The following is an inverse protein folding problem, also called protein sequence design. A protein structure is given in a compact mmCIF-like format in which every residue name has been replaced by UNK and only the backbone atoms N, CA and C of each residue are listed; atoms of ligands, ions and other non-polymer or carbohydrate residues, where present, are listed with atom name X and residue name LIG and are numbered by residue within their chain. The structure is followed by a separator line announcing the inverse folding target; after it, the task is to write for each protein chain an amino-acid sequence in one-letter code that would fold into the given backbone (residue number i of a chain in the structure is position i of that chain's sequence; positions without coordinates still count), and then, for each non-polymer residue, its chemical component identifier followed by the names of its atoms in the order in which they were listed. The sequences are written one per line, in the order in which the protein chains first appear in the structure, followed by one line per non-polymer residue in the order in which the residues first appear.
data_IF_672174846726
#
_entry.id   IF_672174846726
#
_cell.length_a   1.000
_cell.length_b   1.000
_cell.length_c   1.000
_cell.angle_alpha   90.00
_cell.angle_beta   90.00
_cell.angle_gamma   90.00
#
_symmetry.space_group_name_H-M   'P 1'
#
loop_
_entity.id
_entity.type
_entity.pdbx_description
1 polymer ?
#
# COMPACT_ATOMS: atom_id res chain seq x y z
N UNK A 1 -1.86 -7.58 16.90
CA UNK A 1 -2.45 -6.77 16.20
C UNK A 1 -1.74 -5.80 15.05
N UNK A 2 -2.11 -5.90 14.07
CA UNK A 2 -1.74 -5.00 13.09
C UNK A 2 -2.56 -4.15 12.41
N UNK A 3 -2.70 -2.35 12.51
CA UNK A 3 -3.36 -1.96 12.03
C UNK A 3 -3.01 -0.87 10.86
N UNK A 4 -2.95 -0.69 9.43
CA UNK A 4 -2.47 -0.14 8.73
C UNK A 4 -3.02 0.48 7.52
N UNK A 5 -2.63 1.38 6.97
CA UNK A 5 -3.19 2.56 6.08
C UNK A 5 -1.93 2.74 4.86
N UNK A 6 -2.25 1.35 4.14
CA UNK A 6 -1.34 1.01 2.90
C UNK A 6 -1.40 2.97 1.53
N UNK A 7 -0.29 2.73 1.11
CA UNK A 7 -0.05 3.64 0.30
C UNK A 7 -1.06 3.72 -0.84
N UNK A 8 -1.54 4.77 -1.73
CA UNK A 8 -2.62 4.63 -2.48
C UNK A 8 -2.16 4.68 -3.95
N UNK A 9 -1.35 3.46 -4.41
CA UNK A 9 -0.94 2.72 -5.83
C UNK A 9 -0.40 4.24 -6.33
N UNK A 10 -0.97 4.68 -7.18
CA UNK A 10 -0.27 5.52 -8.32
C UNK A 10 -1.45 7.12 -8.22
N UNK A 11 -1.90 7.00 -7.26
CA UNK A 11 -2.93 8.16 -6.30
C UNK A 11 -1.63 9.73 -5.93
N UNK A 12 -0.66 8.86 -5.22
CA UNK A 12 -0.10 10.26 -4.46
C UNK A 12 1.49 9.39 -4.59
N UNK A 13 2.31 10.23 -5.20
CA UNK A 13 3.69 10.27 -4.78
C UNK A 13 4.06 11.22 -4.23
N UNK A 14 4.24 10.33 -2.64
CA UNK A 14 5.09 10.81 -1.34
C UNK A 14 5.96 11.05 -1.12
N UNK A 15 6.98 10.62 -2.16
CA UNK A 15 8.65 11.01 -1.92
C UNK A 15 8.47 12.42 -2.99
N UNK A 16 8.25 11.84 -4.40
CA UNK A 16 8.01 13.61 -4.60
C UNK A 16 7.17 14.67 -4.06
N UNK A 17 6.57 14.70 -3.65
CA UNK A 17 5.41 15.70 -3.09
C UNK A 17 6.58 16.12 -1.88
N UNK A 18 6.88 15.10 -0.91
CA UNK A 18 7.78 15.39 0.01
C UNK A 18 9.16 16.10 -0.24
N UNK A 19 9.43 16.22 -1.58
CA UNK A 19 10.58 17.03 -1.39
C UNK A 19 10.82 18.32 -1.67
N UNK A 20 9.46 18.75 -1.89
CA UNK A 20 9.39 20.74 -1.67
C UNK A 20 9.33 20.69 -0.04
N UNK A 21 9.08 20.03 0.85
CA UNK A 21 9.60 20.09 2.10
C UNK A 21 10.79 19.42 2.47
N UNK A 22 11.28 19.01 2.21
CA UNK A 22 12.15 18.47 2.65
C UNK A 22 13.71 18.82 2.47
N UNK A 23 13.62 20.24 1.49
CA UNK A 23 14.51 20.92 1.56
C UNK A 23 14.76 21.86 2.27
N UNK A 24 13.62 22.31 2.71
CA UNK A 24 12.96 23.28 3.76
C UNK A 24 13.54 22.46 5.49
N UNK A 25 12.91 21.77 5.83
CA UNK A 25 13.18 20.81 6.79
C UNK A 25 14.74 20.37 6.87
N UNK A 26 15.11 19.83 6.18
CA UNK A 26 17.12 19.89 5.95
C UNK A 26 17.86 21.38 6.33
N UNK A 27 17.38 22.09 5.92
CA UNK A 27 18.01 23.22 5.96
C UNK A 27 17.70 24.06 7.89
N UNK A 28 16.35 23.52 8.08
CA UNK A 28 15.68 24.09 9.81
C UNK A 28 16.25 23.09 10.92
N UNK A 29 15.13 21.85 10.87
CA UNK A 29 14.76 20.53 11.33
C UNK A 29 16.81 19.74 11.64
N UNK A 30 17.18 19.95 10.20
CA UNK A 30 18.31 19.13 10.06
C UNK A 30 19.65 19.79 10.69
N UNK A 31 19.53 21.17 10.93
CA UNK A 31 20.86 21.28 12.39
C UNK A 31 20.82 20.26 13.51
N UNK A 32 19.55 20.47 14.05
CA UNK A 32 19.15 19.11 15.20
C UNK A 32 19.40 17.76 14.88
N UNK A 33 18.76 17.16 13.66
CA UNK A 33 19.11 15.94 13.57
C UNK A 33 19.40 15.27 11.92
N UNK A 34 20.49 15.80 11.92
CA UNK A 34 21.42 15.91 10.59
C UNK A 34 21.28 14.41 9.87
N UNK A 35 20.95 13.64 10.48
CA UNK A 35 20.98 11.92 10.52
C UNK A 35 19.85 11.62 9.40
N UNK A 36 18.84 12.19 10.11
CA UNK A 36 17.58 12.56 8.71
C UNK A 36 17.47 12.91 7.36
N UNK A 37 18.49 13.88 7.92
CA UNK A 37 18.83 15.19 6.17
C UNK A 37 19.92 14.92 5.28
N UNK A 38 20.62 13.81 5.44
CA UNK A 38 21.83 13.03 5.05
C UNK A 38 21.85 13.39 3.06
N UNK A 39 20.66 12.72 2.63
CA UNK A 39 20.25 12.68 1.06
C UNK A 39 19.58 13.80 1.03
N UNK A 40 20.45 13.94 -0.36
CA UNK A 40 20.18 15.36 -1.12
C UNK A 40 18.46 15.69 -1.38
N UNK A 41 17.69 14.80 -1.49
CA UNK A 41 16.30 14.41 -1.73
C UNK A 41 15.80 13.28 -1.22
N UNK A 42 14.34 13.28 -1.01
CA UNK A 42 13.56 12.14 -0.27
C UNK A 42 13.77 10.88 -1.68
N UNK A 43 13.99 9.67 -0.94
CA UNK A 43 14.03 8.20 -1.68
C UNK A 43 12.62 7.85 -2.50
N UNK A 44 13.10 7.78 -3.42
CA UNK A 44 11.89 7.41 -4.81
C UNK A 44 12.35 5.99 -5.46
N UNK A 45 12.89 5.23 -4.73
CA UNK A 45 13.14 4.26 -5.10
C UNK A 45 12.84 2.70 -4.19
N UNK A 46 12.74 3.36 -2.82
CA UNK A 46 12.14 2.15 -1.52
C UNK A 46 10.78 2.89 -1.52
N UNK A 47 10.48 3.52 -1.77
CA UNK A 47 8.38 4.21 -1.21
C UNK A 47 7.52 2.58 -2.86
N UNK A 48 6.31 2.58 -2.04
CA UNK A 48 5.76 1.41 -2.09
C UNK A 48 4.82 2.27 -2.89
N UNK A 49 4.70 2.88 -4.28
CA UNK A 49 3.58 3.54 -5.15
C UNK A 49 3.99 2.83 -6.62
N UNK A 50 2.59 2.98 -7.11
CA UNK A 50 2.91 2.42 -8.82
C UNK A 50 3.73 3.87 -9.41
N UNK A 51 4.88 4.06 -9.39
CA UNK A 51 5.17 5.32 -10.46
C UNK A 51 5.76 4.75 -11.66
N UNK A 52 5.20 5.51 -12.84
CA UNK A 52 5.44 4.53 -14.05
C UNK A 52 7.21 5.75 -14.27
N UNK A 53 7.02 6.81 -13.67
CA UNK A 53 8.11 7.88 -14.22
C UNK A 53 9.39 7.23 -13.87
N UNK A 54 9.45 6.33 -12.93
CA UNK A 54 10.67 5.75 -12.71
C UNK A 54 11.28 4.47 -13.73
N UNK A 55 9.98 4.05 -14.89
CA UNK A 55 10.39 3.29 -15.35
C UNK A 55 10.04 4.15 -17.06
N UNK A 56 10.29 5.24 -17.14
CA UNK A 56 10.51 6.16 -18.24
C UNK A 56 11.46 5.12 -19.43
N UNK A 57 11.00 5.07 -20.25
CA UNK A 57 11.55 4.80 -21.65
C UNK A 57 11.99 2.95 -21.70
N UNK A 58 11.46 2.83 -20.51
CA UNK A 58 10.85 0.89 -20.79
C UNK A 58 9.88 0.60 -21.25
N UNK A 59 9.56 -0.10 -22.33
CA UNK A 59 8.34 -0.88 -23.35
C UNK A 59 7.20 -1.41 -21.73
N UNK A 60 6.16 -0.92 -21.93
CA UNK A 60 4.87 -1.25 -20.52
C UNK A 60 5.34 -0.52 -19.10
N UNK A 61 6.39 0.67 -18.94
CA UNK A 61 6.25 1.41 -17.69
C UNK A 61 5.09 1.35 -16.61
N UNK A 62 3.96 1.62 -17.31
CA UNK A 62 2.64 1.29 -15.58
C UNK A 62 2.68 -0.38 -15.69
N UNK A 63 2.89 -1.12 -16.38
CA UNK A 63 2.88 -2.64 -15.93
C UNK A 63 4.21 -3.10 -15.20
N UNK A 64 5.51 -2.49 -15.56
CA UNK A 64 6.22 -1.95 -14.64
C UNK A 64 6.35 -1.65 -13.08
N UNK A 65 5.29 -0.39 -12.98
CA UNK A 65 5.11 -0.13 -11.99
C UNK A 65 4.00 -0.95 -10.97
N UNK A 66 3.44 -1.14 -11.65
CA UNK A 66 2.49 -1.66 -10.80
C UNK A 66 2.81 -3.09 -9.89
N UNK A 67 3.65 -4.08 -11.04
CA UNK A 67 5.01 -5.11 -10.85
C UNK A 67 5.77 -4.77 -9.11
N UNK A 68 6.27 -3.82 -9.39
CA UNK A 68 7.15 -2.80 -8.73
C UNK A 68 6.45 -3.13 -7.01
N UNK A 69 5.28 -2.02 -7.27
CA UNK A 69 4.19 -1.79 -6.10
C UNK A 69 3.90 -3.02 -5.65
N UNK A 70 3.52 -4.38 -6.43
CA UNK A 70 2.79 -5.08 -5.75
C UNK A 70 4.16 -6.00 -5.13
N UNK A 71 5.18 -6.27 -5.78
CA UNK A 71 6.55 -6.56 -4.96
C UNK A 71 6.65 -5.98 -3.88
N UNK A 72 6.52 -4.90 -3.52
CA UNK A 72 6.89 -3.98 -2.37
C UNK A 72 5.73 -4.32 -1.26
N UNK A 73 4.40 -4.21 -1.82
CA UNK A 73 3.12 -4.47 -0.95
C UNK A 73 3.77 -6.32 -0.39
N UNK A 74 3.50 -7.07 -1.22
CA UNK A 74 4.16 -8.24 -0.45
C UNK A 74 5.19 -7.96 0.85
N UNK A 75 6.06 -7.52 0.29
CA UNK A 75 7.36 -7.52 1.48
C UNK A 75 7.14 -6.79 2.73
N UNK A 76 5.99 -5.66 2.61
CA UNK A 76 5.39 -5.07 3.78
C UNK A 76 4.45 -5.98 4.56
N UNK A 77 3.60 -6.86 3.83
CA UNK A 77 2.71 -7.76 4.21
C UNK A 77 3.19 -8.88 5.04
N UNK A 78 4.87 -9.76 4.45
CA UNK A 78 5.22 -10.49 4.97
C UNK A 78 6.10 -10.06 6.30
N UNK A 79 6.44 -8.79 6.34
CA UNK A 79 6.86 -8.34 7.38
C UNK A 79 6.03 -8.17 8.56
N UNK A 80 4.60 -7.55 8.41
CA UNK A 80 3.02 -7.77 9.09
C UNK A 80 3.13 -9.18 9.43
N UNK A 81 2.98 -10.12 8.65
CA UNK A 81 3.29 -11.56 8.70
C UNK A 81 4.18 -12.35 10.29
N UNK A 82 5.46 -11.68 9.94
CA UNK A 82 6.48 -12.07 10.86
C UNK A 82 6.16 -11.22 12.35
N UNK A 83 5.73 -9.94 12.55
CA UNK A 83 5.60 -9.51 13.56
C UNK A 83 4.37 -9.95 14.20
N UNK A 84 3.27 -10.85 13.78
CA UNK A 84 1.96 -10.85 14.08
C UNK A 84 1.96 -12.75 14.65
N UNK A 85 1.17 -12.56 15.67
CA UNK A 85 1.07 -13.62 16.79
C UNK A 85 0.08 -14.37 15.70
N UNK A 86 0.45 -16.04 15.57
CA UNK A 86 -0.61 -17.02 14.98
C UNK A 86 -2.14 -16.40 14.97
N UNK A 87 -2.47 -16.52 15.86
CA UNK A 87 -4.08 -16.00 16.24
C UNK A 87 -4.47 -14.50 15.99
N UNK A 88 -3.31 -13.69 15.59
CA UNK A 88 -3.51 -12.17 15.29
C UNK A 88 -4.43 -11.85 14.34
N UNK A 89 -4.72 -10.55 14.23
CA UNK A 89 -5.72 -9.94 13.28
C UNK A 89 -5.02 -8.79 12.67
N UNK A 90 -4.88 -8.52 11.80
CA UNK A 90 -4.29 -7.73 10.66
C UNK A 90 -5.03 -6.67 9.83
N UNK A 91 -5.55 -5.45 9.97
CA UNK A 91 -6.59 -4.95 9.52
C UNK A 91 -6.10 -4.19 8.39
N UNK A 92 -6.75 -3.73 7.55
CA UNK A 92 -6.11 -3.31 6.27
C UNK A 92 -7.17 -1.99 5.63
N UNK A 93 -6.95 -1.10 5.75
CA UNK A 93 -8.07 0.34 5.61
C UNK A 93 -7.58 0.60 3.89
N UNK A 94 -8.67 0.51 2.93
CA UNK A 94 -8.20 0.42 1.68
C UNK A 94 -9.80 0.99 0.85
N UNK A 95 -9.32 2.21 -0.20
CA UNK A 95 -9.89 3.02 -0.88
C UNK A 95 -9.27 3.02 -2.28
N UNK A 96 -9.56 2.48 -3.38
CA UNK A 96 -9.35 2.48 -4.34
C UNK A 96 -10.42 2.15 -5.88
N UNK A 97 -10.69 3.13 -7.00
CA UNK A 97 -11.18 2.44 -8.16
C UNK A 97 -10.55 1.69 -8.78
N UNK A 98 -9.29 1.40 -8.60
CA UNK A 98 -9.01 1.03 -9.89
C UNK A 98 -8.82 -0.37 -9.54
N UNK A 99 -9.45 -1.62 -10.15
CA UNK A 99 -9.14 -2.95 -10.19
C UNK A 99 -7.95 -3.44 -9.97
N UNK A 100 -6.70 -3.11 -10.88
CA UNK A 100 -5.60 -3.48 -10.71
C UNK A 100 -4.50 -3.34 -9.04
N UNK A 101 -5.38 -1.69 -8.67
CA UNK A 101 -4.78 -2.00 -7.33
C UNK A 101 -5.06 -2.93 -6.05
N UNK A 102 -6.75 -3.33 -6.32
CA UNK A 102 -7.33 -4.22 -5.69
C UNK A 102 -6.50 -6.24 -5.71
N UNK A 103 -6.21 -6.03 -7.30
CA UNK A 103 -5.32 -7.17 -8.04
C UNK A 103 -4.21 -7.26 -6.90
N UNK A 104 -3.48 -6.15 -7.42
CA UNK A 104 -2.04 -6.25 -6.65
C UNK A 104 -2.39 -6.13 -4.80
N UNK A 105 -2.92 -5.39 -4.14
CA UNK A 105 -2.69 -5.64 -2.53
C UNK A 105 -3.71 -7.41 -2.47
N UNK A 106 -4.78 -7.89 -3.13
CA UNK A 106 -5.05 -9.26 -2.78
C UNK A 106 -3.87 -9.87 -2.98
N UNK A 107 -3.36 -9.90 -3.94
CA UNK A 107 -1.89 -10.92 -4.14
C UNK A 107 -1.19 -11.06 -3.60
N UNK A 108 -0.55 -9.93 -3.19
CA UNK A 108 0.33 -9.53 -1.89
C UNK A 108 0.13 -9.68 -1.05
N UNK A 109 -1.32 -9.85 -0.23
CA UNK A 109 -1.70 -10.51 0.99
C UNK A 109 -1.66 -12.18 1.26
N UNK A 110 -2.06 -12.62 0.09
CA UNK A 110 -2.26 -14.10 -0.89
C UNK A 110 -0.88 -14.88 -0.20
N UNK A 111 0.03 -13.91 -0.80
CA UNK A 111 1.76 -14.16 -1.73
C UNK A 111 2.35 -14.33 0.00
N UNK A 112 2.20 -13.32 1.01
CA UNK A 112 2.57 -13.00 2.31
C UNK A 112 2.18 -13.88 2.96
N UNK A 113 1.05 -14.80 2.68
CA UNK A 113 0.69 -15.75 3.69
C UNK A 113 -0.87 -15.70 4.70
N UNK A 114 -1.31 -14.38 4.01
CA UNK A 114 -2.75 -13.93 4.83
C UNK A 114 -3.93 -14.91 4.20
N UNK A 115 -4.61 -14.83 4.70
CA UNK A 115 -6.20 -14.84 4.15
C UNK A 115 -7.55 -13.60 4.86
N UNK A 116 -8.17 -12.73 3.77
CA UNK A 116 -9.18 -12.10 3.93
C UNK A 116 -10.05 -12.68 4.88
N UNK A 117 -10.31 -12.72 5.95
CA UNK A 117 -12.09 -13.28 6.75
C UNK A 117 -12.91 -12.53 7.12
N UNK A 118 -12.72 -11.10 6.50
CA UNK A 118 -14.04 -10.06 6.72
C UNK A 118 -13.68 -8.85 6.03
N UNK A 119 -14.56 -8.03 5.59
CA UNK A 119 -14.50 -7.03 4.79
C UNK A 119 -15.66 -6.28 5.36
N UNK A 120 -15.56 -4.74 5.80
CA UNK A 120 -16.61 -3.96 6.38
C UNK A 120 -16.77 -2.61 5.23
N UNK A 121 -17.31 -2.60 4.29
CA UNK A 121 -17.62 -1.16 4.13
C UNK A 121 -17.89 -0.13 4.88
N UNK A 122 -17.08 0.94 5.45
CA UNK A 122 -17.36 1.82 5.85
C UNK A 122 -17.74 3.60 4.53
N UNK A 123 -19.05 4.05 4.94
CA UNK A 123 -19.25 5.10 4.08
C UNK A 123 -18.43 6.03 4.81
N UNK A 124 -17.26 6.89 4.07
CA UNK A 124 -16.37 7.79 4.21
C UNK A 124 -16.69 9.31 3.80
N UNK A 125 -17.93 9.69 3.44
CA UNK A 125 -18.06 11.03 3.45
C UNK A 125 -19.64 11.32 3.77
N UNK A 126 -19.43 12.85 4.09
CA UNK A 126 -20.75 13.68 4.65
C UNK A 126 -22.08 13.86 3.56
N UNK A 127 -23.12 13.16 4.01
CA UNK A 127 -24.28 13.62 2.72
C UNK A 127 -24.75 14.76 2.82
N UNK A 128 -24.27 15.42 2.93
CA UNK A 128 -24.42 17.17 2.93
C UNK A 128 -23.55 17.82 2.11
N UNK A 129 -22.54 18.01 1.58
CA UNK A 129 -21.69 18.72 0.79
C UNK A 129 -22.36 18.78 -0.82
N UNK A 130 -23.00 19.78 -0.90
CA UNK A 130 -23.55 20.24 -2.27
C UNK A 130 -22.90 21.22 -3.40
N UNK A 131 -21.22 20.57 -3.36
CA UNK A 131 -20.40 20.75 -4.45
C UNK A 131 -19.84 19.74 -4.78
N UNK A 132 -20.77 18.61 -5.15
CA UNK A 132 -20.03 17.39 -5.50
C UNK A 132 -21.07 17.12 -6.76
N UNK A 133 -22.02 17.76 -7.22
CA UNK A 133 -22.69 17.33 -8.78
C UNK A 133 -21.82 17.08 -9.77
N UNK A 134 -21.16 15.80 -10.03
CA UNK A 134 -20.83 15.82 -11.25
C UNK A 134 -18.89 15.20 -11.18
N UNK A 135 -18.51 15.23 -9.76
CA UNK A 135 -17.18 14.78 -9.90
C UNK A 135 -17.06 13.35 -9.18
N UNK A 136 -17.40 12.40 -9.94
CA UNK A 136 -17.46 10.86 -8.95
C UNK A 136 -16.11 11.03 -8.18
N UNK A 137 -16.63 11.54 -6.50
CA UNK A 137 -15.21 10.83 -5.97
C UNK A 137 -15.69 9.29 -4.74
N UNK A 138 -14.83 8.92 -4.23
CA UNK A 138 -14.40 7.71 -3.98
C UNK A 138 -15.61 7.52 -3.17
N UNK A 139 -16.59 6.38 -3.45
CA UNK A 139 -17.76 6.64 -2.73
C UNK A 139 -17.92 5.31 -1.42
N UNK A 140 -16.82 4.43 -1.42
CA UNK A 140 -16.41 3.93 -0.03
C UNK A 140 -15.07 3.46 0.54
N UNK A 141 -14.90 3.54 2.04
CA UNK A 141 -13.47 2.80 2.12
C UNK A 141 -13.91 1.51 2.61
N UNK A 142 -12.86 0.11 2.46
CA UNK A 142 -13.39 -1.07 2.86
C UNK A 142 -12.20 -1.26 3.80
N UNK A 143 -12.35 -1.55 5.16
CA UNK A 143 -11.66 -2.56 6.06
C UNK A 143 -11.45 -4.09 6.02
N UNK A 144 -10.41 -4.29 5.29
CA UNK A 144 -10.21 -5.99 5.66
C UNK A 144 -9.51 -6.48 6.70
N UNK A 145 -10.13 -7.95 7.24
CA UNK A 145 -9.74 -8.29 8.10
C UNK A 145 -9.11 -9.52 7.87
N UNK A 146 -7.71 -9.34 7.75
CA UNK A 146 -6.49 -10.22 7.21
C UNK A 146 -6.31 -10.99 8.80
N UNK A 147 -5.92 -12.70 8.10
CA UNK A 147 -5.49 -13.07 9.39
C UNK A 147 -4.45 -14.26 9.05
N UNK A 148 -3.53 -14.72 9.83
CA UNK A 148 -2.46 -15.71 9.19
C UNK A 148 -2.99 -17.14 8.90
N UNK A 149 -2.85 -17.18 7.72
CA UNK A 149 -3.39 -18.31 6.83
C UNK A 149 -2.26 -19.57 7.70
N UNK A 150 -3.08 -21.02 8.16
CA UNK A 150 -2.23 -21.76 8.57
C UNK A 150 -1.43 -22.14 7.62
N UNK A 151 -0.28 -22.68 7.83
CA UNK A 151 0.52 -23.75 7.25
C UNK A 151 -0.08 -24.79 6.62
N UNK A 152 -0.16 -25.12 5.07
CA UNK A 152 -0.95 -25.84 4.15
C UNK A 152 -0.13 -27.50 4.83
N UNK A 153 -1.07 -27.87 5.17
CA UNK A 153 -0.44 -29.04 5.34
C UNK A 153 -0.48 -29.33 3.81
N UNK A 154 1.68 -29.99 3.69
CA UNK A 154 1.40 -30.74 2.72
C UNK A 154 0.81 -31.67 1.63
N UNK A 155 0.21 -30.88 0.70
CA UNK A 155 -0.58 -31.72 -0.26
C UNK A 155 -0.62 -33.19 -0.28
N UNK A 156 -0.88 -34.09 0.62
CA UNK A 156 -1.15 -35.18 0.31
C UNK A 156 -1.87 -35.34 -1.23
N UNK A 157 -1.42 -36.07 -2.09
CA UNK A 157 -1.68 -36.21 -3.42
C UNK A 157 -2.66 -37.27 -4.01
N UNK A 158 -3.91 -36.10 -3.63
CA UNK A 158 -5.02 -36.73 -4.84
C UNK A 158 -4.89 -36.84 -6.46
N UNK A 159 -4.68 -38.21 -6.65
CA UNK A 159 -4.82 -38.41 -8.11
C UNK A 159 -6.34 -38.02 -8.71
N UNK A 160 -6.38 -37.85 -10.11
CA UNK A 160 -8.17 -38.13 -10.61
C UNK A 160 -7.28 -37.76 -12.10
#
# INVERSE_FOLDING_TARGET
VVVMDPPYYDNVMYAELSDFFYVWLKRTAGILYPELFMAPLTDKENEAVANPALHRGKKGAKALAGLDYQHKMKEIFAECRRVLKEDGVMTLMFTHKATGAWDALTKGLLDAGFAITASWPINTEAEGSLHIKDKSAANSTVLLVCRPRPPQAGADGVYY
#
